data_IF_382604415281
#
_entry.id   IF_382604415281
#
_cell.length_a   1.000
_cell.length_b   1.000
_cell.length_c   1.000
_cell.angle_alpha   90.00
_cell.angle_beta   90.00
_cell.angle_gamma   90.00
#
_symmetry.space_group_name_H-M   'P 1'
#
loop_
_entity.id
_entity.type
_entity.pdbx_description
1 polymer ?
#
# COMPACT_ATOMS: atom_id res chain seq x y z
N UNK A 1 18.43 -6.96 -17.15
CA UNK A 1 17.52 -5.33 -16.98
C UNK A 1 16.01 -5.95 -17.06
N UNK A 2 15.92 -6.98 -18.12
CA UNK A 2 14.42 -7.44 -18.50
C UNK A 2 13.75 -8.41 -17.19
N UNK A 3 14.98 -8.99 -16.80
CA UNK A 3 14.60 -10.25 -15.70
C UNK A 3 14.10 -9.30 -14.28
N UNK A 4 14.67 -8.22 -13.92
CA UNK A 4 14.63 -7.27 -13.17
C UNK A 4 13.12 -6.27 -12.93
N UNK A 5 12.84 -6.31 -14.20
CA UNK A 5 11.83 -5.57 -14.33
C UNK A 5 10.29 -6.04 -13.73
N UNK A 6 11.05 -8.11 -14.74
CA UNK A 6 9.46 -8.75 -14.61
C UNK A 6 8.81 -9.28 -12.83
N UNK A 7 10.47 -8.98 -12.08
CA UNK A 7 10.10 -9.25 -10.58
C UNK A 7 9.68 -8.17 -10.01
N UNK A 8 9.86 -6.94 -10.42
CA UNK A 8 9.28 -5.53 -10.15
C UNK A 8 7.63 -5.64 -10.03
N UNK A 9 7.49 -5.71 -11.69
CA UNK A 9 5.89 -6.17 -12.24
C UNK A 9 5.44 -7.00 -11.74
N UNK A 10 6.03 -7.98 -11.00
CA UNK A 10 5.18 -9.18 -10.40
C UNK A 10 5.46 -8.55 -9.04
N UNK A 11 6.06 -8.56 -8.36
CA UNK A 11 5.48 -8.01 -6.58
C UNK A 11 4.56 -6.78 -6.41
N UNK A 12 4.62 -5.55 -7.95
CA UNK A 12 3.61 -4.56 -8.04
C UNK A 12 1.84 -5.12 -7.84
N UNK A 13 2.00 -6.39 -8.90
CA UNK A 13 0.77 -7.06 -9.36
C UNK A 13 -0.07 -7.70 -8.05
N UNK A 14 0.89 -8.54 -8.18
CA UNK A 14 0.60 -9.40 -6.07
C UNK A 14 0.71 -8.17 -5.27
N UNK A 15 1.14 -7.24 -5.25
CA UNK A 15 0.41 -6.33 -3.95
C UNK A 15 -0.74 -5.32 -4.46
N UNK A 16 -0.88 -5.47 -5.69
CA UNK A 16 -2.38 -4.56 -5.92
C UNK A 16 -3.62 -5.76 -5.90
N UNK A 17 -3.66 -7.05 -5.74
CA UNK A 17 -4.21 -7.87 -5.83
C UNK A 17 -4.15 -8.39 -4.12
N UNK A 18 -2.91 -8.63 -3.40
CA UNK A 18 -3.23 -8.93 -2.33
C UNK A 18 -4.22 -7.83 -0.81
N UNK A 19 -3.55 -6.41 -1.51
CA UNK A 19 -4.40 -5.51 -0.86
C UNK A 19 -5.93 -5.18 -1.49
N UNK A 20 -5.99 -5.39 -2.27
CA UNK A 20 -7.36 -5.64 -2.76
C UNK A 20 -8.55 -6.91 -1.89
N UNK A 21 -7.81 -7.96 -1.71
CA UNK A 21 -8.03 -9.05 -1.29
C UNK A 21 -8.33 -8.26 0.23
N UNK A 22 -7.04 -7.93 0.99
CA UNK A 22 -7.49 -7.51 2.27
C UNK A 22 -8.29 -6.60 2.72
N UNK A 23 -8.54 -5.50 1.65
CA UNK A 23 -10.02 -4.58 1.47
C UNK A 23 -11.19 -5.30 1.24
N UNK A 24 -11.32 -6.10 0.84
CA UNK A 24 -12.46 -6.08 -0.16
C UNK A 24 -12.72 -7.29 1.56
N UNK A 25 -12.50 -7.84 2.64
CA UNK A 25 -12.37 -8.85 3.70
C UNK A 25 -12.80 -7.81 4.73
N UNK A 26 -11.81 -6.55 4.99
CA UNK A 26 -12.28 -5.62 5.98
C UNK A 26 -13.04 -5.03 5.59
N UNK A 27 -14.00 -5.14 4.61
CA UNK A 27 -15.08 -3.77 4.20
C UNK A 27 -16.38 -4.82 4.59
N UNK A 28 -16.12 -6.28 4.32
CA UNK A 28 -17.16 -7.20 4.69
C UNK A 28 -17.09 -7.72 6.40
N UNK A 29 -16.55 -7.11 6.94
CA UNK A 29 -16.30 -7.69 8.35
C UNK A 29 -16.31 -6.08 9.15
N UNK A 30 -16.40 -5.68 8.50
CA UNK A 30 -16.43 -3.74 9.23
C UNK A 30 -17.46 -4.43 10.02
N UNK A 31 -17.44 -3.73 11.42
CA UNK A 31 -19.12 -3.60 11.92
C UNK A 31 -20.33 -2.60 11.10
N UNK A 32 -19.70 -1.63 10.49
CA UNK A 32 -20.59 -0.69 9.54
C UNK A 32 -21.45 -1.28 9.00
N UNK A 33 -20.99 -2.21 8.60
CA UNK A 33 -21.17 -3.58 6.88
C UNK A 33 -22.64 -4.15 7.45
N UNK A 34 -23.01 -4.10 8.51
CA UNK A 34 -24.33 -5.01 9.61
C UNK A 34 -24.53 -6.31 7.97
N UNK A 35 -25.32 -5.96 7.22
CA UNK A 35 -25.61 -7.09 6.07
C UNK A 35 -24.24 -7.53 5.15
N UNK A 36 -23.41 -7.49 5.79
CA UNK A 36 -22.10 -7.99 5.13
C UNK A 36 -22.10 -7.92 3.45
N UNK A 37 -22.58 -6.57 2.82
CA UNK A 37 -22.46 -6.66 1.51
C UNK A 37 -21.39 -6.62 0.78
N UNK A 38 -20.75 -6.92 -0.29
CA UNK A 38 -19.36 -7.08 -0.89
C UNK A 38 -19.77 -6.18 -1.61
N UNK A 39 -18.58 -4.82 -1.13
CA UNK A 39 -18.42 -3.48 -1.75
C UNK A 39 -17.28 -3.43 -2.78
N UNK A 40 -17.26 -3.81 -3.83
CA UNK A 40 -15.33 -3.76 -4.39
C UNK A 40 -14.99 -2.24 -3.82
N UNK A 41 -13.09 -2.97 -2.97
CA UNK A 41 -12.80 -1.77 -2.92
C UNK A 41 -11.85 -1.15 -3.78
N UNK A 42 -11.44 -1.77 -5.28
CA UNK A 42 -10.53 -1.96 -6.06
C UNK A 42 -10.62 -0.65 -7.05
N UNK A 43 -9.86 -0.12 -7.40
CA UNK A 43 -9.62 1.08 -8.69
C UNK A 43 -10.33 0.29 -9.96
N UNK A 44 -11.62 1.29 -10.25
CA UNK A 44 -12.35 1.50 -11.30
C UNK A 44 -12.99 -0.09 -10.78
N UNK A 45 -13.61 -0.81 -11.93
CA UNK A 45 -14.14 -2.21 -11.62
C UNK A 45 -13.05 -3.46 -11.33
N UNK A 46 -12.10 -3.82 -11.54
CA UNK A 46 -11.51 -4.51 -10.98
C UNK A 46 -10.95 -4.73 -10.00
N UNK A 47 -10.16 -6.08 -9.72
CA UNK A 47 -9.46 -6.53 -8.41
C UNK A 47 -8.00 -6.07 -8.39
N UNK A 48 -7.68 -4.69 -8.23
CA UNK A 48 -6.74 -4.02 -8.41
C UNK A 48 -6.95 -2.86 -7.31
N UNK A 49 -5.81 -2.43 -6.43
CA UNK A 49 -5.70 -1.72 -5.24
C UNK A 49 -4.22 -0.98 -5.34
N UNK A 50 -4.04 -0.12 -6.70
CA UNK A 50 -2.36 0.30 -6.71
C UNK A 50 -1.71 0.93 -5.77
N UNK A 51 -2.33 1.68 -4.76
CA UNK A 51 -1.92 1.88 -3.36
C UNK A 51 -0.61 0.76 -2.75
N UNK A 52 -1.72 -0.29 -2.50
CA UNK A 52 -0.68 -1.50 -2.23
C UNK A 52 0.30 -1.74 -2.89
N UNK A 53 0.35 -1.90 -4.18
CA UNK A 53 1.63 -2.50 -5.39
C UNK A 53 2.61 -1.20 -5.16
N UNK A 54 2.31 0.39 -5.11
CA UNK A 54 3.63 0.65 -5.35
C UNK A 54 3.93 1.09 -3.90
N UNK A 55 3.22 0.61 -2.72
CA UNK A 55 3.76 0.38 -0.97
C UNK A 55 4.75 -0.57 -0.95
N UNK A 56 4.52 -2.27 -1.50
CA UNK A 56 5.18 -3.01 -1.27
C UNK A 56 6.58 -2.98 -2.32
N UNK A 57 6.59 -2.53 -3.66
CA UNK A 57 7.20 -2.44 -4.55
C UNK A 57 8.04 -1.30 -3.62
N UNK A 58 7.65 0.10 -3.28
CA UNK A 58 8.83 0.81 -2.63
C UNK A 58 9.27 0.02 -1.26
N UNK A 59 8.83 -0.55 -0.65
CA UNK A 59 9.14 -1.27 0.59
C UNK A 59 10.30 -2.62 0.21
N UNK A 60 9.78 -3.16 -1.04
CA UNK A 60 11.23 -3.91 -1.91
C UNK A 60 12.54 -3.01 -2.26
N UNK A 61 12.14 -2.14 -3.12
CA UNK A 61 13.18 -1.35 -3.06
C UNK A 61 14.15 -1.12 -2.19
N UNK A 62 13.48 -0.47 -1.26
CA UNK A 62 13.85 0.19 0.34
C UNK A 62 14.91 -0.54 1.21
N UNK A 63 14.25 -1.93 1.14
CA UNK A 63 14.70 -3.18 1.84
C UNK A 63 16.07 -3.62 0.86
N UNK A 64 16.32 -3.40 -0.45
CA UNK A 64 17.52 -3.55 -1.20
C UNK A 64 18.92 -2.06 -0.81
N UNK A 65 18.40 -1.32 -0.39
CA UNK A 65 18.89 -0.35 -0.15
C UNK A 65 19.65 -0.46 1.36
N UNK A 66 19.73 -1.22 2.33
CA UNK A 66 20.03 -1.57 3.70
C UNK A 66 21.56 -1.87 3.41
N UNK A 67 22.71 -1.71 2.55
CA UNK A 67 23.68 -2.23 2.51
C UNK A 67 24.65 -0.79 1.98
N UNK A 68 23.78 0.18 1.65
CA UNK A 68 24.06 1.61 1.62
C UNK A 68 24.02 2.71 2.53
N UNK A 69 23.29 2.14 3.73
CA UNK A 69 22.62 2.85 5.33
C UNK A 69 24.19 2.75 5.70
N UNK A 70 25.38 4.06 6.00
CA UNK A 70 26.34 4.42 6.63
C UNK A 70 26.37 3.84 8.38
N UNK A 71 25.98 2.56 8.67
CA UNK A 71 25.84 2.39 9.85
C UNK A 71 26.43 0.61 10.44
N UNK A 72 27.12 0.87 11.07
CA UNK A 72 27.85 -0.48 11.35
C UNK A 72 26.92 -1.62 12.41
N UNK A 73 26.57 -0.80 12.56
CA UNK A 73 25.41 -1.95 13.81
C UNK A 73 24.39 -2.58 13.04
N UNK A 74 24.29 -3.44 13.50
CA UNK A 74 23.12 -4.10 12.50
C UNK A 74 21.67 -3.84 13.18
N UNK A 75 21.79 -3.93 14.23
CA UNK A 75 20.47 -3.43 14.60
C UNK A 75 19.99 -1.92 14.65
N UNK A 76 21.25 -1.09 14.75
CA UNK A 76 20.80 0.66 14.34
C UNK A 76 20.31 0.32 13.11
N UNK A 77 20.77 -0.06 11.79
CA UNK A 77 21.15 0.06 10.48
C UNK A 77 19.94 -0.49 10.36
N UNK A 78 18.82 -1.39 10.57
CA UNK A 78 17.80 -2.17 10.40
C UNK A 78 16.81 -1.08 11.14
N UNK A 79 16.87 -0.33 12.31
CA UNK A 79 15.81 0.10 12.91
C UNK A 79 16.35 2.01 11.80
N UNK A 80 16.90 2.35 11.85
CA UNK A 80 16.88 3.56 10.45
C UNK A 80 15.96 3.19 9.06
N UNK A 81 16.59 1.70 8.75
CA UNK A 81 15.63 1.43 7.31
C UNK A 81 13.87 1.48 7.74
N UNK A 82 13.99 1.08 9.06
CA UNK A 82 12.51 1.43 9.39
C UNK A 82 11.93 2.63 9.16
N UNK A 83 12.42 3.51 10.22
CA UNK A 83 12.17 4.42 9.94
C UNK A 83 11.89 5.38 8.70
N UNK A 84 12.70 4.80 7.59
CA UNK A 84 12.83 5.71 6.56
C UNK A 84 11.43 4.59 5.54
N UNK A 85 11.32 4.04 5.57
CA UNK A 85 10.35 3.13 5.03
C UNK A 85 9.00 3.32 5.77
N UNK A 86 8.50 3.70 7.17
CA UNK A 86 7.58 4.18 8.04
C UNK A 86 7.21 5.54 6.97
N UNK A 87 8.41 6.49 7.17
CA UNK A 87 7.71 7.51 6.38
C UNK A 87 7.56 7.63 4.97
N UNK A 88 8.41 6.91 4.01
CA UNK A 88 8.19 6.54 2.62
C UNK A 88 7.00 6.03 2.23
N UNK A 89 6.34 5.31 3.68
CA UNK A 89 4.96 4.74 3.05
C UNK A 89 3.85 5.60 3.68
N UNK A 90 4.04 6.74 4.65
CA UNK A 90 2.99 7.86 4.88
C UNK A 90 2.98 8.71 4.02
N UNK A 91 3.76 8.87 3.30
CA UNK A 91 4.17 9.81 1.76
C UNK A 91 2.94 9.20 0.66
N UNK A 92 3.56 7.93 0.67
CA UNK A 92 2.59 7.45 -0.43
C UNK A 92 1.02 7.26 -0.12
N UNK A 93 1.24 7.00 1.21
CA UNK A 93 -0.58 7.24 1.26
C UNK A 93 -1.39 8.50 1.46
N UNK A 94 -0.28 9.52 2.03
CA UNK A 94 -0.79 10.90 1.56
C UNK A 94 -0.79 11.33 0.19
N UNK A 95 0.11 10.87 -0.81
CA UNK A 95 -0.41 11.51 -2.02
C UNK A 95 -1.37 10.64 -2.52
N UNK A 96 -1.51 9.37 -2.14
CA UNK A 96 -2.49 8.54 -2.90
C UNK A 96 -3.79 9.00 -2.27
N UNK A 97 -4.05 9.69 -0.93
CA UNK A 97 -5.40 10.44 -0.68
C UNK A 97 -5.47 11.58 -1.45
N UNK A 98 -4.64 12.32 -1.72
CA UNK A 98 -4.62 13.85 -2.36
C UNK A 98 -5.56 13.40 -3.95
N UNK A 99 -4.79 12.18 -4.43
CA UNK A 99 -5.22 11.94 -5.57
C UNK A 99 -6.94 11.18 -5.75
N UNK A 100 -7.03 10.79 -5.19
CA UNK A 100 -8.26 10.00 -4.89
C UNK A 100 -9.46 11.24 -4.44
N UNK A 101 -9.22 11.65 -3.58
CA UNK A 101 -10.08 12.62 -2.84
C UNK A 101 -9.77 14.22 -3.89
N UNK A 102 -9.09 14.16 -4.56
CA UNK A 102 -8.87 15.65 -5.56
C UNK A 102 -9.19 15.63 -6.84
N UNK A 103 -8.44 14.84 -6.72
CA UNK A 103 -8.99 14.15 -8.72
C UNK A 103 -9.65 13.67 -9.06
N UNK A 104 -10.19 12.30 -8.54
CA UNK A 104 -11.03 11.41 -8.91
C UNK A 104 -12.21 11.82 -8.32
N UNK A 105 -12.64 12.64 -6.96
CA UNK A 105 -13.83 12.70 -6.04
C UNK A 105 -14.49 11.77 -5.55
N UNK A 106 -13.45 10.40 -5.46
CA UNK A 106 -13.29 9.10 -4.83
C UNK A 106 -12.93 9.28 -3.54
N UNK A 107 -14.32 9.13 -2.20
CA UNK A 107 -13.90 8.33 -1.21
C UNK A 107 -13.36 6.74 -1.20
N UNK A 108 -12.68 6.51 -0.85
CA UNK A 108 -12.25 5.08 -1.00
C UNK A 108 -12.51 4.73 0.35
N UNK A 109 -11.85 5.95 1.64
CA UNK A 109 -11.91 5.85 3.01
C UNK A 109 -12.58 6.93 3.92
N UNK A 110 -13.62 6.91 3.53
CA UNK A 110 -14.61 7.76 4.08
C UNK A 110 -15.29 7.01 5.97
N UNK A 111 -14.65 7.74 7.03
CA UNK A 111 -14.22 7.32 8.55
C UNK A 111 -15.30 8.46 9.17
N UNK A 112 -15.70 9.11 8.34
CA UNK A 112 -16.71 10.61 9.32
C UNK A 112 -17.89 9.87 9.76
N UNK A 113 -18.56 9.02 9.09
CA UNK A 113 -19.52 7.89 10.33
C UNK A 113 -19.11 7.29 11.53
N UNK A 114 -17.71 7.40 11.70
CA UNK A 114 -16.74 7.28 13.18
C UNK A 114 -16.47 7.80 14.10
N UNK A 115 -16.99 9.04 14.15
CA UNK A 115 -17.47 10.37 15.18
C UNK A 115 -18.17 10.08 15.87
#
# INVERSE_FOLDING_TARGET
>A
MFYKFIIIAFIFSTGCISGWILELFYRRFKLTNKEHIWVNPGFLTGPYLPLYGFGLTLLYLLAGLEDYIPVQETYMRRGVLFLVMSVAMTLIELIAGEIFIIRMNLKLWDYSQMR
#
